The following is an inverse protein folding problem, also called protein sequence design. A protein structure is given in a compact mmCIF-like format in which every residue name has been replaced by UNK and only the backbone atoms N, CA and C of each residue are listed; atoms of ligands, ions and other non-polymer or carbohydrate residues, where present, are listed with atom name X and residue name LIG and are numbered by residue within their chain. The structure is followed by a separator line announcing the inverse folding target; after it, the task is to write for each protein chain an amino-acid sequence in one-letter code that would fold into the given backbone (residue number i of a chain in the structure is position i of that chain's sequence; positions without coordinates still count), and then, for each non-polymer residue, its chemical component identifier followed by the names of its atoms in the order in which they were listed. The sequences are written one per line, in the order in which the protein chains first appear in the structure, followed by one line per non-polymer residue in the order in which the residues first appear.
data_IF_101846545528
#
_entry.id   IF_101846545528
#
_cell.length_a   1.000
_cell.length_b   1.000
_cell.length_c   1.000
_cell.angle_alpha   90.00
_cell.angle_beta   90.00
_cell.angle_gamma   90.00
#
_symmetry.space_group_name_H-M   'P 1'
#
loop_
_entity.id
_entity.type
_entity.pdbx_description
1 polymer ?
#
# COMPACT_ATOMS: atom_id res chain seq x y z
N UNK A 1 25.55 -1.17 4.52
CA UNK A 1 24.09 -0.34 5.07
C UNK A 1 23.89 0.78 4.01
N UNK A 2 22.46 0.79 3.54
CA UNK A 2 21.73 1.38 2.68
C UNK A 2 20.77 2.86 3.49
N UNK A 3 21.10 3.49 3.15
CA UNK A 3 20.75 5.23 3.55
C UNK A 3 19.89 5.93 2.19
N UNK A 4 18.58 5.85 2.58
CA UNK A 4 17.36 6.40 1.52
C UNK A 4 17.24 8.10 1.87
N UNK A 5 17.74 8.96 1.23
CA UNK A 5 16.93 9.95 1.37
C UNK A 5 15.56 10.28 1.49
N UNK A 6 15.21 11.04 1.78
CA UNK A 6 13.84 11.08 1.52
C UNK A 6 13.28 12.40 0.17
N UNK A 7 14.49 12.62 -0.57
CA UNK A 7 14.32 13.89 -1.39
C UNK A 7 15.05 12.15 -3.19
N UNK A 8 15.31 11.29 -2.45
CA UNK A 8 15.46 10.25 -3.68
C UNK A 8 14.58 9.21 -3.52
N UNK A 9 12.90 9.40 -2.65
CA UNK A 9 12.13 8.41 -2.94
C UNK A 9 11.40 8.75 -4.15
N UNK A 10 11.20 7.82 -5.12
CA UNK A 10 10.02 7.84 -5.27
C UNK A 10 8.58 8.11 -5.37
N UNK A 11 7.88 8.50 -6.26
CA UNK A 11 6.18 8.76 -5.87
C UNK A 11 5.23 7.81 -6.79
N UNK A 12 5.02 7.13 -6.87
CA UNK A 12 4.19 6.33 -7.57
C UNK A 12 2.44 7.22 -7.24
N UNK A 13 1.86 6.88 -8.46
CA UNK A 13 0.27 7.48 -8.35
C UNK A 13 -0.60 7.15 -9.06
N UNK A 14 -1.98 6.74 -8.53
CA UNK A 14 -2.84 6.57 -9.74
C UNK A 14 -3.97 8.23 -8.53
N UNK A 15 -5.14 7.86 -9.62
CA UNK A 15 -6.23 9.45 -9.20
C UNK A 15 -6.23 8.87 -7.84
N UNK A 16 -5.89 10.17 -6.79
CA UNK A 16 -6.11 10.00 -5.35
C UNK A 16 -5.49 9.31 -4.91
N UNK A 17 -4.65 8.63 -5.44
CA UNK A 17 -3.89 7.48 -4.19
C UNK A 17 -1.93 7.70 -4.71
N UNK A 18 -1.49 8.11 -3.47
CA UNK A 18 -0.25 8.21 -3.90
C UNK A 18 1.19 7.13 -2.97
N UNK A 19 1.75 6.48 -3.51
CA UNK A 19 2.59 5.56 -3.04
C UNK A 19 4.01 5.70 -3.06
N UNK A 20 4.30 5.90 -1.89
CA UNK A 20 6.03 6.35 -2.08
C UNK A 20 6.47 5.16 -1.91
N UNK A 21 7.83 5.12 -2.47
CA UNK A 21 8.33 3.56 -2.58
C UNK A 21 9.70 4.09 -1.84
N UNK A 22 9.36 3.79 -0.25
CA UNK A 22 10.61 4.14 1.03
C UNK A 22 11.20 2.80 0.61
N UNK A 23 11.35 1.69 0.54
CA UNK A 23 12.52 0.48 0.01
C UNK A 23 11.77 -0.30 -0.61
N UNK A 24 12.64 -0.22 -2.23
CA UNK A 24 12.10 -1.91 -3.33
C UNK A 24 13.51 -1.95 -4.10
N UNK A 25 13.29 -2.91 -5.06
CA UNK A 25 14.22 -2.82 -5.56
C UNK A 25 14.84 -1.90 -6.39
N UNK A 26 14.58 -1.07 -6.80
CA UNK A 26 15.45 -0.02 -7.63
C UNK A 26 15.94 0.86 -6.66
N UNK A 27 16.08 1.14 -5.51
CA UNK A 27 16.85 1.60 -4.51
C UNK A 27 17.53 1.09 -3.55
N UNK A 28 17.16 -0.62 -3.57
CA UNK A 28 17.62 -1.56 -2.75
C UNK A 28 18.57 -2.78 -2.80
N UNK A 29 19.18 -3.00 -2.82
CA UNK A 29 19.58 -4.58 -2.73
C UNK A 29 19.24 -5.46 -1.98
N UNK A 30 17.93 -5.09 -0.81
CA UNK A 30 17.09 -6.18 -0.14
C UNK A 30 16.54 -6.63 -0.80
N UNK A 31 16.31 -8.55 -0.78
CA UNK A 31 15.62 -9.48 -1.20
C UNK A 31 14.67 -9.93 -0.64
N UNK A 32 14.03 -9.16 0.51
CA UNK A 32 13.14 -10.00 1.73
C UNK A 32 11.83 -8.86 1.79
N UNK A 33 11.82 -7.72 1.36
CA UNK A 33 10.44 -6.91 0.97
C UNK A 33 10.58 -5.15 0.79
N UNK A 34 9.58 -5.20 -0.11
CA UNK A 34 9.35 -3.80 -0.09
C UNK A 34 8.67 -3.31 0.74
N UNK A 35 8.69 -1.50 1.32
CA UNK A 35 8.66 -0.94 2.37
C UNK A 35 7.51 0.32 1.15
N UNK A 36 6.70 0.65 1.11
CA UNK A 36 5.99 1.99 0.55
C UNK A 36 5.20 2.14 1.89
N UNK A 37 4.88 3.33 2.00
CA UNK A 37 3.84 4.74 2.57
C UNK A 37 2.70 4.95 1.15
N UNK A 38 1.06 4.48 1.89
CA UNK A 38 0.36 5.20 0.99
C UNK A 38 -0.30 6.19 1.41
N UNK A 39 -0.57 6.96 0.37
CA UNK A 39 -1.52 7.88 0.90
C UNK A 39 -3.11 7.97 0.23
N UNK A 40 -4.31 7.62 1.07
CA UNK A 40 -5.47 8.02 0.30
C UNK A 40 -6.32 9.23 0.05
N UNK A 41 -6.27 10.05 -0.75
CA UNK A 41 -7.19 10.62 -0.78
C UNK A 41 -8.63 10.51 -0.18
N UNK A 42 -9.39 11.30 0.66
CA UNK A 42 -10.90 11.43 0.23
C UNK A 42 -11.78 10.90 -0.46
N UNK A 43 -12.65 10.02 -0.59
CA UNK A 43 -13.29 9.47 -1.79
C UNK A 43 -12.72 8.59 -3.24
N UNK A 44 -11.12 8.45 -2.63
CA UNK A 44 -10.56 7.48 -3.33
C UNK A 44 -10.52 6.09 -3.21
N UNK A 45 -10.15 5.36 -4.16
CA UNK A 45 -10.17 3.91 -3.99
C UNK A 45 -9.36 3.42 -4.35
N UNK A 46 -8.58 2.16 -3.65
CA UNK A 46 -7.64 1.28 -4.43
C UNK A 46 -8.78 -0.08 -4.32
N UNK A 47 -8.56 -0.56 -5.92
CA UNK A 47 -10.00 -1.39 -6.22
C UNK A 47 -9.05 -2.91 -5.16
N UNK A 48 -10.11 -3.68 -5.40
CA UNK A 48 -9.38 -5.16 -4.64
C UNK A 48 -8.06 -5.74 -6.27
N UNK A 49 -8.08 -6.45 -5.42
CA UNK A 49 -6.79 -7.13 -5.94
C UNK A 49 -5.67 -7.88 -4.64
N UNK A 50 -4.75 -8.89 -5.62
CA UNK A 50 -4.20 -10.01 -4.94
C UNK A 50 -2.42 -9.80 -5.42
N UNK A 51 -1.97 -10.58 -4.72
CA UNK A 51 -0.40 -11.05 -5.08
C UNK A 51 -0.69 -12.43 -4.75
N UNK A 52 0.04 -13.21 -5.79
CA UNK A 52 -0.13 -14.02 -5.50
C UNK A 52 0.56 -15.56 -5.06
N UNK A 53 2.33 -14.39 -4.90
CA UNK A 53 3.20 -15.00 -4.43
C UNK A 53 3.91 -13.89 -2.75
N UNK A 54 3.40 -13.15 -2.62
CA UNK A 54 4.00 -12.33 -1.81
C UNK A 54 2.91 -11.74 -0.21
N UNK A 55 3.67 -12.14 0.66
CA UNK A 55 2.52 -11.69 2.10
C UNK A 55 2.88 -9.86 1.70
N UNK A 56 1.56 -9.06 2.35
CA UNK A 56 1.90 -7.86 2.72
C UNK A 56 1.55 -7.87 4.27
N UNK A 57 1.74 -6.93 4.75
CA UNK A 57 1.23 -6.13 6.24
C UNK A 57 1.04 -4.94 5.65
N UNK A 58 -0.20 -4.46 6.57
CA UNK A 58 -0.48 -2.79 6.33
C UNK A 58 -0.81 -2.79 7.68
N UNK A 59 -0.11 -1.10 8.30
CA UNK A 59 -0.39 -0.51 9.32
C UNK A 59 -0.96 0.83 9.20
N UNK A 60 -1.80 1.20 9.23
CA UNK A 60 -2.61 2.03 9.58
C UNK A 60 -1.76 2.80 10.16
N UNK A 61 -1.31 4.47 10.05
CA UNK A 61 -0.75 5.51 10.56
C UNK A 61 -1.52 7.16 10.89
N UNK A 62 -2.48 7.13 9.76
CA UNK A 62 -3.12 8.69 9.80
C UNK A 62 -4.49 7.85 9.21
N UNK A 63 -5.85 8.57 10.12
CA UNK A 63 -7.18 8.73 9.66
C UNK A 63 -7.94 7.06 9.56
N UNK A 64 -8.65 6.94 9.11
CA UNK A 64 -9.50 5.85 8.66
C UNK A 64 -9.63 5.88 7.42
N UNK A 65 -9.73 4.18 6.78
CA UNK A 65 -10.35 3.82 5.66
C UNK A 65 -11.17 2.35 5.95
N UNK A 66 -11.52 1.88 5.07
CA UNK A 66 -12.55 0.91 4.48
C UNK A 66 -11.59 -0.02 3.64
N UNK A 67 -11.35 -1.09 4.70
CA UNK A 67 -10.28 -2.44 3.77
C UNK A 67 -11.65 -2.87 2.96
N UNK A 68 -11.56 -3.56 1.58
CA UNK A 68 -12.06 -4.06 0.65
C UNK A 68 -11.75 -5.63 0.57
N UNK A 69 -12.33 -6.36 1.17
CA UNK A 69 -11.57 -7.81 1.65
C UNK A 69 -12.89 -9.12 0.55
N UNK A 70 -12.17 -10.00 0.71
CA UNK A 70 -13.09 -11.26 0.20
C UNK A 70 -12.75 -12.31 1.12
N UNK A 71 -13.87 -13.14 1.67
CA UNK A 71 -13.68 -13.78 2.70
C UNK A 71 -14.56 -15.05 1.92
N UNK A 72 -14.04 -16.03 1.85
CA UNK A 72 -14.41 -17.33 1.68
C UNK A 72 -15.73 -17.16 0.19
N UNK A 73 -14.98 -16.48 -0.69
CA UNK A 73 -15.71 -16.14 -1.93
C UNK A 73 -16.77 -15.04 -1.80
N UNK A 74 -16.69 -14.13 -0.70
CA UNK A 74 -17.75 -13.44 -0.21
C UNK A 74 -17.25 -12.03 -0.23
N UNK A 75 -17.60 -10.81 -1.10
CA UNK A 75 -16.77 -9.85 -0.71
C UNK A 75 -17.46 -9.05 0.59
N UNK A 76 -16.42 -8.47 1.33
CA UNK A 76 -16.93 -8.34 2.70
C UNK A 76 -15.77 -6.78 2.76
N UNK A 77 -16.10 -5.61 3.81
CA UNK A 77 -15.20 -4.62 4.02
C UNK A 77 -15.04 -4.45 5.67
N UNK A 78 -14.01 -3.90 5.82
CA UNK A 78 -13.85 -3.79 7.43
C UNK A 78 -13.46 -2.26 7.83
N UNK A 79 -13.44 -1.70 8.47
CA UNK A 79 -13.14 -0.77 9.14
C UNK A 79 -11.64 -0.75 9.32
N UNK A 80 -10.25 0.48 9.08
CA UNK A 80 -8.82 -0.02 9.49
C UNK A 80 -8.49 1.56 9.46
N UNK A 81 -8.24 1.84 11.07
CA UNK A 81 -7.68 3.35 11.56
C UNK A 81 -6.72 3.07 11.87
N UNK A 82 -6.25 4.63 12.31
CA UNK A 82 -4.54 4.58 12.64
C UNK A 82 -4.32 3.65 13.98
N UNK A 83 -3.39 2.94 14.32
CA UNK A 83 -2.73 1.74 14.67
C UNK A 83 -3.23 0.77 14.88
N UNK A 84 -4.29 0.49 13.91
CA UNK A 84 -4.51 -1.09 13.32
C UNK A 84 -3.64 -1.95 12.38
N UNK A 85 -3.25 -3.28 12.25
CA UNK A 85 -2.49 -3.87 11.92
C UNK A 85 -2.83 -4.96 10.89
N UNK A 86 -2.79 -5.36 9.82
CA UNK A 86 -3.83 -6.30 9.01
C UNK A 86 -2.60 -6.94 8.02
N UNK A 87 -2.84 -7.61 8.28
CA UNK A 87 -1.67 -9.38 6.95
C UNK A 87 -2.61 -9.88 6.20
N UNK A 88 -2.21 -9.63 4.60
CA UNK A 88 -2.77 -10.25 3.73
C UNK A 88 -1.91 -11.28 3.69
N UNK A 89 -2.10 -12.81 3.73
CA UNK A 89 -1.74 -13.86 3.06
C UNK A 89 -1.37 -13.85 1.43
N UNK A 90 -0.54 -14.71 0.98
CA UNK A 90 -0.79 -14.32 -0.73
C UNK A 90 -1.43 -14.92 -1.33
N UNK A 91 -2.36 -14.73 -2.04
CA UNK A 91 -3.50 -14.71 -2.91
C UNK A 91 -4.81 -14.25 -1.86
N UNK A 92 -4.29 -13.69 -0.71
CA UNK A 92 -5.31 -12.74 -0.17
C UNK A 92 -5.80 -11.68 -0.86
N UNK A 93 -7.57 -11.50 -1.38
CA UNK A 93 -7.79 -10.37 -2.42
C UNK A 93 -8.23 -9.18 -1.02
N UNK A 94 -7.78 -8.05 -1.21
CA UNK A 94 -7.41 -6.69 -0.70
C UNK A 94 -7.46 -5.40 -1.36
N UNK A 95 -8.40 -4.47 -0.88
CA UNK A 95 -8.05 -3.28 -1.41
C UNK A 95 -8.36 -2.10 -0.60
N UNK A 96 -8.51 -0.59 -0.48
CA UNK A 96 -8.86 0.06 0.01
C UNK A 96 -9.75 1.34 -0.14
N UNK A 97 -10.80 1.70 0.73
CA UNK A 97 -11.64 2.49 0.30
C UNK A 97 -11.21 4.03 0.96
N UNK A 98 -11.49 5.43 1.00
CA UNK A 98 -11.65 6.30 1.89
C UNK A 98 -13.13 6.89 2.26
N UNK A 99 -13.37 6.70 2.88
CA UNK A 99 -14.80 7.62 2.96
C UNK A 99 -14.91 8.40 3.76
N UNK A 100 -14.02 8.83 4.06
CA UNK A 100 -14.16 10.15 5.21
C UNK A 100 -13.50 11.40 4.35
N UNK A 101 -13.11 12.35 5.01
CA UNK A 101 -12.29 13.58 4.36
C UNK A 101 -11.56 13.87 4.69
N UNK A 102 -10.41 12.85 5.15
CA UNK A 102 -9.22 13.65 5.70
C UNK A 102 -8.41 12.53 5.13
N UNK A 103 -6.90 12.89 4.73
CA UNK A 103 -6.50 11.72 4.03
C UNK A 103 -6.20 10.15 4.76
N UNK A 104 -5.96 9.28 4.49
CA UNK A 104 -5.93 8.08 5.02
C UNK A 104 -4.63 7.81 4.74
N UNK A 105 -3.55 7.49 5.52
CA UNK A 105 -2.26 7.19 5.08
C UNK A 105 -2.04 5.72 6.13
N UNK A 106 -1.32 5.00 5.14
CA UNK A 106 -0.28 3.01 5.60
C UNK A 106 0.92 3.26 5.11
N UNK A 107 1.15 2.00 5.83
CA UNK A 107 2.51 1.76 5.43
C UNK A 107 2.17 0.16 5.08
N UNK A 108 2.88 -0.33 4.43
CA UNK A 108 2.71 -1.61 3.35
C UNK A 108 4.22 -2.02 3.34
N UNK A 109 4.50 -3.34 4.08
CA UNK A 109 5.63 -4.60 3.64
C UNK A 109 5.16 -5.50 2.99
N UNK A 110 5.47 -5.40 2.18
CA UNK A 110 5.58 -6.49 1.06
C UNK A 110 6.92 -7.47 0.98
N UNK A 111 6.79 -8.72 1.11
CA UNK A 111 7.67 -10.28 1.41
C UNK A 111 6.96 -10.95 0.67
N UNK A 112 8.05 -11.91 -0.27
CA UNK A 112 8.97 -11.03 -1.04
C UNK A 112 8.60 -9.75 -1.96
N UNK A 113 9.94 -9.03 -1.80
CA UNK A 113 9.60 -7.50 -2.57
C UNK A 113 9.18 -7.84 -3.92
N UNK A 114 8.45 -6.44 -4.10
CA UNK A 114 7.63 -6.37 -5.26
C UNK A 114 7.90 -5.13 -5.97
N UNK A 115 8.29 -4.74 -7.33
CA UNK A 115 8.72 -3.24 -7.63
C UNK A 115 7.19 -2.99 -8.02
N UNK A 116 6.53 -2.60 -7.40
CA UNK A 116 4.86 -1.72 -7.61
C UNK A 116 4.75 -0.49 -8.84
N UNK A 117 5.75 -0.50 -9.96
CA UNK A 117 5.60 0.13 -11.35
C UNK A 117 4.31 -0.07 -12.13
N UNK A 118 4.32 -1.42 -12.32
CA UNK A 118 3.79 -1.83 -12.74
C UNK A 118 1.95 -1.66 -12.48
N UNK A 119 1.53 -1.16 -11.41
CA UNK A 119 0.61 -0.57 -10.97
C UNK A 119 -0.04 0.59 -10.75
N UNK A 120 0.49 1.55 -11.17
CA UNK A 120 0.29 2.69 -11.19
C UNK A 120 0.80 3.35 -12.41
N UNK A 121 -0.21 4.96 -12.83
CA UNK A 121 -0.13 5.48 -14.25
C UNK A 121 1.08 6.40 -13.99
N UNK A 122 1.89 6.86 -12.89
CA UNK A 122 2.54 8.18 -12.85
C UNK A 122 3.33 8.03 -11.81
N UNK A 123 4.78 8.35 -12.31
CA UNK A 123 5.88 8.59 -11.75
C UNK A 123 6.50 9.82 -11.14
N UNK A 124 6.88 10.10 -9.56
CA UNK A 124 7.47 11.36 -9.61
C UNK A 124 8.72 11.06 -8.54
N UNK A 125 10.20 12.21 -8.51
CA UNK A 125 11.04 11.88 -7.86
C UNK A 125 10.51 12.75 -6.64
N UNK A 126 10.19 12.74 -5.37
CA UNK A 126 10.30 13.64 -4.12
C UNK A 126 11.48 14.04 -3.87
#
# INVERSE_FOLDING_TARGET
MEFIKNTEIEVLSNPGVESFQLLNPKNSDSRRVTITKVLVQSGAIQPRHLHETSEQIWIATKGKGVLLLCENGTETERTFESGDVVRFADGDIHGLRNDGQEVFEYISVTSPPIDFGYAYKKSNKK
#
